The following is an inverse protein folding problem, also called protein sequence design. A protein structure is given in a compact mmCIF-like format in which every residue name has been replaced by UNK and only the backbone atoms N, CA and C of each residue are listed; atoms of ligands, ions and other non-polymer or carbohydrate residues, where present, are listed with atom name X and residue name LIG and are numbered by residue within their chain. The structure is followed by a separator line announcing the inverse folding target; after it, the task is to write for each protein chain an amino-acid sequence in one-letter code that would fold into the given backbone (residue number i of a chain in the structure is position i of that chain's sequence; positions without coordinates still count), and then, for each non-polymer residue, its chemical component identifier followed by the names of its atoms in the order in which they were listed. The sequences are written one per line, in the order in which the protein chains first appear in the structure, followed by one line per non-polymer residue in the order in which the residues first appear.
data_IF_337188327762
#
_entry.id   IF_337188327762
#
_cell.length_a   1.000
_cell.length_b   1.000
_cell.length_c   1.000
_cell.angle_alpha   90.00
_cell.angle_beta   90.00
_cell.angle_gamma   90.00
#
_symmetry.space_group_name_H-M   'P 1'
#
loop_
_entity.id
_entity.type
_entity.pdbx_description
1 polymer ?
#
# COMPACT_ATOMS: atom_id res chain seq x y z
N UNK A 1 6.59 25.28 -21.87
CA UNK A 1 7.90 25.03 -22.06
C UNK A 1 8.60 23.80 -22.00
N UNK A 2 9.87 23.18 -22.66
CA UNK A 2 10.05 22.00 -22.12
C UNK A 2 10.44 22.21 -20.38
N UNK A 3 10.01 20.82 -19.91
CA UNK A 3 10.43 20.01 -18.46
C UNK A 3 11.25 20.75 -18.25
N UNK A 4 11.83 21.30 -16.69
CA UNK A 4 13.17 21.53 -16.60
C UNK A 4 14.17 20.35 -16.37
N UNK A 5 14.49 19.75 -16.28
CA UNK A 5 15.40 17.98 -15.72
C UNK A 5 16.83 18.41 -15.19
N UNK A 6 17.06 17.41 -14.61
CA UNK A 6 18.47 17.44 -13.90
C UNK A 6 19.68 17.31 -14.39
N UNK A 7 19.95 18.27 -14.93
CA UNK A 7 20.78 18.25 -15.82
C UNK A 7 22.23 17.22 -15.43
N UNK A 8 22.78 17.46 -14.04
CA UNK A 8 23.79 16.65 -13.44
C UNK A 8 23.14 16.23 -11.89
N UNK A 9 23.02 15.08 -12.33
CA UNK A 9 22.74 13.63 -11.35
C UNK A 9 23.68 13.84 -9.73
N UNK A 10 24.86 14.12 -9.75
CA UNK A 10 25.59 14.21 -8.72
C UNK A 10 25.03 15.62 -7.69
N UNK A 11 24.48 16.49 -8.60
CA UNK A 11 24.15 18.05 -7.91
C UNK A 11 22.91 17.78 -7.43
N UNK A 12 22.52 18.20 -6.14
CA UNK A 12 21.03 18.21 -5.60
C UNK A 12 20.30 19.16 -6.45
N UNK A 13 18.91 18.94 -7.17
CA UNK A 13 18.08 19.27 -7.89
C UNK A 13 17.26 20.53 -7.19
N UNK A 14 18.24 21.34 -6.74
CA UNK A 14 17.05 23.07 -5.80
C UNK A 14 16.48 23.52 -6.68
N UNK A 15 16.31 23.24 -7.55
CA UNK A 15 15.37 23.97 -9.01
C UNK A 15 14.57 23.20 -9.52
N UNK A 16 13.98 21.92 -8.91
CA UNK A 16 12.87 20.83 -9.02
C UNK A 16 12.00 21.91 -9.30
N UNK A 17 11.52 21.24 -10.84
CA UNK A 17 9.95 22.53 -11.21
C UNK A 17 9.14 22.43 -9.75
N UNK A 18 8.49 23.18 -9.58
CA UNK A 18 6.84 23.54 -8.25
C UNK A 18 5.73 23.23 -9.34
N UNK A 19 5.13 22.46 -8.63
CA UNK A 19 3.50 21.91 -9.00
C UNK A 19 2.74 23.24 -9.27
N UNK A 20 1.56 23.58 -10.37
CA UNK A 20 1.56 22.23 -11.30
C UNK A 20 2.56 22.22 -12.66
N UNK A 21 2.53 21.26 -12.63
CA UNK A 21 3.52 20.89 -13.98
C UNK A 21 2.98 22.14 -15.75
N UNK A 22 3.44 22.07 -16.42
CA UNK A 22 3.04 22.22 -18.00
C UNK A 22 2.00 21.56 -18.11
N UNK A 23 0.18 22.07 -18.68
CA UNK A 23 -0.74 21.24 -19.14
C UNK A 23 -0.22 20.18 -20.51
N UNK A 24 0.31 20.84 -20.92
CA UNK A 24 0.91 20.29 -22.47
C UNK A 24 1.99 18.65 -22.13
N UNK A 25 2.33 18.35 -20.32
CA UNK A 25 2.95 17.11 -20.25
C UNK A 25 1.63 15.78 -19.86
N UNK A 26 0.73 16.58 -19.56
CA UNK A 26 -0.11 15.52 -18.89
C UNK A 26 -1.98 15.43 -19.71
N UNK A 27 -2.22 16.71 -20.67
CA UNK A 27 -3.32 16.97 -21.84
C UNK A 27 -2.43 16.12 -22.88
N UNK A 28 -2.91 14.65 -22.84
CA UNK A 28 -2.37 13.75 -24.34
C UNK A 28 -3.37 13.14 -24.16
N UNK A 29 -3.82 12.28 -25.84
CA UNK A 29 -4.29 11.35 -25.99
C UNK A 29 -4.50 9.91 -25.58
N UNK A 30 -3.18 9.98 -25.56
CA UNK A 30 -3.07 7.62 -24.87
C UNK A 30 -2.96 8.13 -23.57
N UNK A 31 -2.77 9.34 -22.60
CA UNK A 31 -2.63 9.23 -21.35
C UNK A 31 -4.41 9.40 -20.90
N UNK A 32 -5.39 10.14 -21.42
CA UNK A 32 -6.27 10.14 -21.48
C UNK A 32 -7.44 9.01 -22.22
N UNK A 33 -6.84 8.33 -22.82
CA UNK A 33 -7.64 7.00 -22.55
C UNK A 33 -6.91 5.93 -22.05
N UNK A 34 -5.96 6.10 -21.67
CA UNK A 34 -5.68 4.83 -20.25
C UNK A 34 -6.05 5.41 -19.01
N UNK A 35 -6.42 6.48 -18.44
CA UNK A 35 -7.16 7.30 -17.50
C UNK A 35 -8.34 7.25 -17.68
N UNK A 36 -8.94 6.68 -19.03
CA UNK A 36 -10.50 6.21 -18.81
C UNK A 36 -10.62 4.51 -18.13
N UNK A 37 -9.87 3.82 -18.99
CA UNK A 37 -9.37 2.54 -18.65
C UNK A 37 -9.17 2.29 -16.54
N UNK A 38 -8.22 2.72 -16.56
CA UNK A 38 -8.15 3.31 -14.75
C UNK A 38 -9.49 3.98 -14.02
N UNK A 39 -9.97 4.33 -14.35
CA UNK A 39 -11.22 5.20 -14.00
C UNK A 39 -12.12 4.18 -13.94
N UNK A 40 -12.56 3.67 -14.95
CA UNK A 40 -13.55 2.52 -15.00
C UNK A 40 -13.46 1.39 -13.91
N UNK A 41 -12.02 0.72 -13.63
CA UNK A 41 -11.38 -0.36 -12.86
C UNK A 41 -11.55 0.14 -11.49
N UNK A 42 -11.10 1.24 -11.12
CA UNK A 42 -11.08 1.85 -9.76
C UNK A 42 -12.72 2.01 -9.57
N UNK A 43 -13.48 2.77 -10.45
CA UNK A 43 -15.02 2.49 -10.50
C UNK A 43 -15.66 1.23 -10.12
N UNK A 44 -15.18 0.27 -10.51
CA UNK A 44 -15.68 -1.20 -10.37
C UNK A 44 -15.12 -1.72 -8.96
N UNK A 45 -13.94 -1.21 -8.70
CA UNK A 45 -13.43 -1.49 -7.37
C UNK A 45 -14.32 -0.82 -5.97
N UNK A 46 -14.49 0.26 -6.55
CA UNK A 46 -14.81 1.26 -5.27
C UNK A 46 -16.45 0.21 -5.16
N UNK A 47 -17.56 0.28 -6.41
CA UNK A 47 -18.62 -0.41 -6.45
C UNK A 47 -18.85 -1.49 -5.85
N UNK A 48 -17.56 -2.06 -5.67
CA UNK A 48 -17.29 -3.97 -5.19
C UNK A 48 -17.48 -3.45 -3.36
N UNK A 49 -16.74 -2.60 -3.26
CA UNK A 49 -15.86 -2.82 -1.93
C UNK A 49 -17.35 -2.25 -0.67
N UNK A 50 -18.59 -1.10 -1.21
CA UNK A 50 -19.38 -1.42 -0.43
C UNK A 50 -20.44 -2.37 -0.04
N UNK A 51 -20.04 -3.37 -0.50
CA UNK A 51 -20.89 -4.99 -0.88
C UNK A 51 -20.24 -5.55 0.02
N UNK A 52 -19.24 -5.59 0.46
CA UNK A 52 -18.71 -6.15 1.52
C UNK A 52 -18.93 -6.55 2.61
N UNK A 53 -19.27 -8.00 3.49
CA UNK A 53 -19.93 -8.24 4.53
C UNK A 53 -18.56 -8.49 4.97
N UNK A 54 -18.89 -7.56 6.43
CA UNK A 54 -17.91 -7.11 7.71
C UNK A 54 -16.39 -6.85 7.11
N UNK A 55 -16.76 -5.81 6.49
CA UNK A 55 -15.51 -4.65 5.54
C UNK A 55 -14.40 -4.57 6.44
N UNK A 56 -14.20 -4.36 7.66
CA UNK A 56 -12.89 -4.37 8.07
C UNK A 56 -12.29 -5.42 7.98
N UNK A 57 -12.84 -6.87 7.84
CA UNK A 57 -11.78 -7.74 8.00
C UNK A 57 -10.98 -7.91 6.62
N UNK A 58 -11.77 -7.60 5.09
CA UNK A 58 -11.31 -8.02 4.25
C UNK A 58 -9.99 -6.71 3.49
N UNK A 59 -10.05 -5.75 4.40
CA UNK A 59 -9.58 -4.31 4.03
C UNK A 59 -8.20 -4.57 4.92
N UNK A 60 -8.44 -5.63 6.07
CA UNK A 60 -7.33 -6.14 6.34
C UNK A 60 -6.04 -7.31 6.03
N UNK A 61 -6.29 -7.96 5.24
CA UNK A 61 -5.74 -8.92 4.30
C UNK A 61 -5.60 -8.19 3.16
N UNK A 62 -5.53 -7.46 2.81
CA UNK A 62 -5.82 -6.52 1.14
C UNK A 62 -4.66 -5.52 2.23
N UNK A 63 -4.80 -4.86 2.65
CA UNK A 63 -4.11 -3.70 3.46
C UNK A 63 -2.57 -4.85 3.57
N UNK A 64 -2.80 -5.85 4.34
CA UNK A 64 -1.11 -6.72 4.32
C UNK A 64 -0.57 -6.73 3.05
N UNK A 65 -1.11 -7.32 2.68
CA UNK A 65 -0.67 -7.63 0.72
C UNK A 65 0.06 -6.26 0.29
N UNK A 66 -0.30 -5.84 0.66
CA UNK A 66 -0.35 -3.91 -0.34
C UNK A 66 1.00 -3.93 0.59
N UNK A 67 1.23 -3.91 2.23
CA UNK A 67 2.47 -3.59 3.16
C UNK A 67 3.68 -4.60 2.69
N UNK A 68 3.16 -6.06 2.01
CA UNK A 68 4.34 -7.07 2.13
C UNK A 68 4.63 -6.63 0.47
N UNK A 69 4.19 -6.49 -0.47
CA UNK A 69 4.50 -5.85 -1.70
C UNK A 69 5.45 -4.34 -1.85
N UNK A 70 4.90 -3.38 -0.87
CA UNK A 70 5.25 -2.05 -1.23
C UNK A 70 6.98 -2.36 -0.15
N UNK A 71 7.04 -3.11 1.12
CA UNK A 71 8.42 -3.29 1.28
C UNK A 71 9.19 -4.81 1.04
N UNK A 72 8.95 -5.44 -0.39
CA UNK A 72 9.45 -6.00 -0.98
C UNK A 72 10.16 -4.79 -2.10
N UNK A 73 9.79 -3.86 -2.70
CA UNK A 73 10.68 -3.31 -3.66
C UNK A 73 11.47 -2.43 -2.80
N UNK A 74 11.66 -2.29 -1.60
CA UNK A 74 12.82 -1.51 -0.61
C UNK A 74 13.85 -2.64 -0.32
N UNK A 75 13.54 -4.28 -0.76
CA UNK A 75 14.54 -5.27 -0.32
C UNK A 75 14.21 -5.84 1.06
N UNK A 76 12.54 -5.58 1.60
CA UNK A 76 12.50 -6.11 3.05
C UNK A 76 11.60 -7.62 2.89
N UNK A 77 11.96 -8.42 2.89
CA UNK A 77 11.21 -9.77 2.47
C UNK A 77 11.14 -10.54 4.31
N UNK A 78 9.84 -11.27 4.21
CA UNK A 78 9.77 -12.40 5.17
C UNK A 78 8.86 -13.16 4.54
N UNK A 79 8.81 -14.14 5.47
CA UNK A 79 7.76 -15.50 5.10
C UNK A 79 6.61 -15.35 5.28
N UNK A 80 5.25 -15.52 4.62
CA UNK A 80 3.82 -15.25 5.35
C UNK A 80 3.50 -15.68 5.94
N UNK A 81 4.07 -16.70 6.89
CA UNK A 81 4.19 -17.76 7.72
C UNK A 81 4.64 -17.01 9.08
N UNK A 82 5.54 -16.27 8.60
CA UNK A 82 5.76 -15.01 9.55
C UNK A 82 5.36 -14.08 10.12
N UNK A 83 4.91 -13.31 9.04
CA UNK A 83 4.12 -12.09 8.74
C UNK A 83 2.81 -12.46 9.30
N UNK A 84 1.62 -13.85 8.84
CA UNK A 84 0.72 -13.85 9.46
C UNK A 84 0.73 -14.19 11.11
N UNK A 85 1.96 -14.66 11.24
CA UNK A 85 1.96 -15.22 12.69
C UNK A 85 2.09 -14.09 13.81
N UNK A 86 2.84 -13.07 13.33
CA UNK A 86 3.25 -11.70 14.06
C UNK A 86 2.13 -11.15 14.07
N UNK A 87 1.15 -10.50 13.11
CA UNK A 87 -0.32 -10.37 13.14
C UNK A 87 -1.24 -10.65 14.19
N UNK A 88 -1.24 -12.14 14.21
CA UNK A 88 -2.23 -13.05 14.76
C UNK A 88 -1.79 -12.58 16.04
N UNK A 89 -0.39 -12.86 16.81
CA UNK A 89 -0.44 -12.58 18.37
C UNK A 89 -0.55 -11.20 18.82
N UNK A 90 -0.91 -10.10 18.28
CA UNK A 90 -0.85 -9.09 18.65
C UNK A 90 1.29 -8.49 18.90
N UNK A 91 2.00 -9.37 18.24
CA UNK A 91 2.84 -9.54 18.88
C UNK A 91 3.77 -8.14 17.28
N UNK A 92 3.24 -7.09 16.99
CA UNK A 92 3.93 -6.30 16.33
C UNK A 92 4.84 -5.62 17.18
N UNK A 93 4.73 -5.52 18.67
CA UNK A 93 5.37 -5.23 19.22
C UNK A 93 6.68 -5.73 19.47
N UNK A 94 6.56 -6.98 19.83
CA UNK A 94 8.14 -8.13 19.83
C UNK A 94 8.44 -8.62 18.66
N UNK A 95 7.84 -8.75 17.46
CA UNK A 95 8.60 -8.79 16.25
C UNK A 95 9.96 -8.00 15.88
N UNK A 96 10.81 -8.03 15.64
CA UNK A 96 11.75 -7.62 15.48
C UNK A 96 12.54 -7.67 13.58
N UNK A 97 13.06 -6.86 12.85
CA UNK A 97 13.61 -7.18 12.02
C UNK A 97 12.17 -6.66 10.41
N UNK A 98 12.21 -7.96 9.46
CA UNK A 98 11.39 -7.20 8.24
C UNK A 98 9.85 -7.27 8.58
N UNK A 99 9.31 -8.64 9.14
CA UNK A 99 8.41 -8.27 9.16
C UNK A 99 7.95 -7.13 10.50
N UNK A 100 8.65 -6.99 11.16
CA UNK A 100 8.08 -5.31 11.85
C UNK A 100 8.03 -4.39 10.99
N UNK A 101 9.02 -4.15 10.02
CA UNK A 101 8.43 -3.06 8.84
C UNK A 101 7.24 -3.16 8.45
N UNK A 102 6.85 -4.79 7.47
CA UNK A 102 5.69 -4.92 6.76
C UNK A 102 4.54 -4.26 7.63
N UNK A 103 4.37 -5.15 9.20
CA UNK A 103 3.36 -3.93 9.69
C UNK A 103 3.54 -2.75 10.17
N UNK A 104 4.53 -2.01 10.70
CA UNK A 104 4.33 -1.08 10.27
C UNK A 104 3.42 0.07 8.88
N UNK A 105 4.14 -0.51 7.91
CA UNK A 105 3.94 -0.02 6.73
C UNK A 105 2.15 -0.13 6.75
N UNK A 106 1.75 -1.17 7.00
CA UNK A 106 0.12 -1.65 7.22
C UNK A 106 -0.32 -0.61 8.00
N UNK A 107 0.22 -0.33 9.50
CA UNK A 107 -0.69 0.38 10.70
C UNK A 107 -0.29 2.24 10.13
N UNK A 108 0.71 2.77 8.88
CA UNK A 108 0.60 4.02 8.52
C UNK A 108 -0.48 3.83 7.54
N UNK A 109 -0.93 2.89 6.75
CA UNK A 109 -1.70 3.07 5.86
C UNK A 109 -3.51 3.25 6.57
N UNK A 110 -3.50 2.85 8.04
CA UNK A 110 -4.50 2.94 8.69
C UNK A 110 -4.83 4.30 9.35
N UNK A 111 -3.35 4.59 10.12
CA UNK A 111 -3.28 6.19 10.44
C UNK A 111 -3.19 7.23 9.32
N UNK A 112 -2.91 6.76 8.41
CA UNK A 112 -2.92 7.87 7.75
C UNK A 112 -4.37 8.19 7.12
N UNK A 113 -4.94 6.87 6.89
CA UNK A 113 -6.66 7.13 6.19
C UNK A 113 -7.09 7.46 7.55
N UNK A 114 -7.45 7.30 8.93
CA UNK A 114 -8.03 7.93 10.25
C UNK A 114 -8.08 9.40 10.08
N UNK A 115 -6.74 9.64 9.74
CA UNK A 115 -6.05 10.96 9.92
C UNK A 115 -6.59 12.17 9.10
N UNK A 116 -6.74 11.72 7.84
CA UNK A 116 -7.49 12.49 6.36
C UNK A 116 -9.15 12.23 6.65
N UNK A 117 -9.61 11.24 7.03
CA UNK A 117 -11.27 11.31 7.45
C UNK A 117 -11.30 12.12 8.95
N UNK A 118 -10.70 13.01 9.27
CA UNK A 118 -10.86 13.86 10.38
C UNK A 118 -10.11 15.22 9.79
N UNK A 119 -9.33 14.99 9.36
CA UNK A 119 -8.79 16.52 8.88
C UNK A 119 -8.92 17.07 7.46
N UNK A 120 -9.51 16.18 6.55
CA UNK A 120 -9.96 16.09 5.33
C UNK A 120 -8.65 16.91 4.10
N UNK A 121 -7.32 17.22 4.87
CA UNK A 121 -6.62 17.63 3.91
C UNK A 121 -4.99 16.77 3.94
N UNK A 122 -4.00 17.28 3.46
CA UNK A 122 -2.77 16.70 3.88
C UNK A 122 -1.77 17.75 4.07
N UNK A 123 -1.41 17.78 5.18
CA UNK A 123 -0.25 18.58 6.33
C UNK A 123 1.29 17.95 6.60
N UNK A 124 2.11 18.94 6.64
CA UNK A 124 3.70 18.23 6.86
C UNK A 124 3.55 17.27 8.10
N UNK A 125 2.61 17.60 8.67
CA UNK A 125 2.55 16.40 10.39
C UNK A 125 2.01 15.07 9.50
N UNK A 126 1.65 14.76 8.86
CA UNK A 126 1.19 13.79 8.02
C UNK A 126 2.32 12.90 7.43
N UNK A 127 2.76 13.65 6.53
CA UNK A 127 3.71 13.40 6.13
C UNK A 127 5.16 12.70 6.90
N UNK A 128 5.70 13.18 7.70
CA UNK A 128 6.73 13.02 8.87
C UNK A 128 5.97 11.89 9.77
N UNK A 129 4.62 11.82 10.38
CA UNK A 129 3.97 10.81 10.95
C UNK A 129 4.04 9.39 10.60
N UNK A 130 3.71 9.26 8.90
CA UNK A 130 3.81 8.32 7.97
C UNK A 130 5.09 7.75 7.78
N UNK A 131 6.08 8.71 7.33
CA UNK A 131 7.80 8.63 7.74
C UNK A 131 8.44 7.61 8.91
N UNK A 132 7.76 8.02 10.03
CA UNK A 132 8.08 8.26 11.55
C UNK A 132 7.71 6.92 11.97
N UNK A 133 6.49 6.42 11.26
CA UNK A 133 5.37 4.77 11.49
C UNK A 133 6.21 3.65 10.75
N UNK A 134 6.89 4.04 9.55
CA UNK A 134 7.25 3.16 8.23
C UNK A 134 8.96 2.59 8.55
N UNK A 135 9.60 4.13 9.10
CA UNK A 135 10.78 4.32 9.37
C UNK A 135 11.52 3.62 10.62
N UNK A 136 10.55 3.65 11.76
CA UNK A 136 10.47 3.96 12.83
C UNK A 136 11.34 5.07 13.60
N UNK A 137 12.22 5.95 13.12
CA UNK A 137 12.91 7.07 13.17
C UNK A 137 11.81 8.00 14.39
N UNK A 138 12.77 8.59 14.63
CA UNK A 138 11.72 9.61 15.44
C UNK A 138 12.09 11.30 14.96
N UNK A 139 13.10 11.08 13.88
CA UNK A 139 13.23 12.37 13.00
C UNK A 139 12.14 13.03 12.35
N UNK A 140 12.53 13.63 11.35
CA UNK A 140 11.45 14.61 10.22
C UNK A 140 12.01 14.76 9.19
N UNK A 141 11.58 15.87 8.68
CA UNK A 141 12.47 16.32 6.99
C UNK A 141 13.69 16.72 7.78
N UNK A 142 14.73 15.89 6.54
CA UNK A 142 16.22 15.90 6.41
C UNK A 142 16.90 17.31 6.92
N UNK A 143 18.32 17.49 7.42
CA UNK A 143 18.67 18.54 7.73
C UNK A 143 19.19 19.02 6.64
N UNK A 144 18.86 20.65 6.06
CA UNK A 144 19.81 21.35 5.14
C UNK A 144 21.49 20.70 4.68
N UNK A 145 21.81 20.22 5.40
CA UNK A 145 23.59 19.97 5.37
C UNK A 145 23.55 18.38 4.86
N UNK A 146 22.38 17.34 4.98
CA UNK A 146 22.32 16.10 4.36
C UNK A 146 22.09 16.34 3.08
N UNK A 147 23.56 15.27 2.90
CA UNK A 147 23.51 14.58 1.65
C UNK A 147 23.47 13.71 0.81
N UNK A 148 22.18 13.46 0.02
CA UNK A 148 21.72 12.20 -0.16
C UNK A 148 21.41 11.92 -1.83
N UNK A 149 22.38 10.89 -1.61
CA UNK A 149 23.29 10.42 -3.65
C UNK A 149 21.76 8.88 -3.16
N UNK A 150 20.64 8.92 -4.65
CA UNK A 150 20.04 7.81 -5.06
C UNK A 150 21.03 7.34 -5.85
N UNK A 151 21.57 5.83 -5.65
CA UNK A 151 22.13 5.05 -6.80
C UNK A 151 21.83 4.15 -7.38
N UNK A 152 22.10 3.93 -8.80
CA UNK A 152 22.42 3.01 -9.64
C UNK A 152 22.17 1.49 -8.98
N UNK A 153 21.26 0.69 -9.15
CA UNK A 153 21.06 -0.81 -8.20
C UNK A 153 21.84 -1.61 -9.63
N UNK A 154 21.92 -2.87 -8.50
CA UNK A 154 22.61 -3.69 -9.43
C UNK A 154 24.00 -4.27 -10.00
N UNK A 155 24.50 -5.09 -10.94
CA UNK A 155 25.91 -5.22 -11.11
C UNK A 155 26.75 -4.74 -12.53
N UNK A 156 26.36 -3.90 -12.92
CA UNK A 156 26.53 -3.40 -14.13
C UNK A 156 27.76 -2.19 -13.96
N UNK A 157 28.57 -1.46 -14.82
CA UNK A 157 29.15 -0.43 -14.80
C UNK A 157 28.63 0.83 -14.19
N UNK A 158 27.49 0.84 -13.90
CA UNK A 158 27.03 2.41 -13.49
C UNK A 158 26.23 1.89 -11.83
N UNK A 159 26.24 0.67 -11.60
CA UNK A 159 26.02 0.35 -10.10
C UNK A 159 26.84 0.93 -9.38
N UNK A 160 26.17 1.50 -8.39
CA UNK A 160 26.86 2.52 -7.07
C UNK A 160 26.77 3.89 -7.37
N UNK A 161 26.81 4.67 -8.86
CA UNK A 161 27.06 5.42 -9.65
C UNK A 161 25.73 6.22 -8.72
N UNK A 162 25.84 7.51 -8.77
CA UNK A 162 24.47 8.01 -8.42
C UNK A 162 23.52 8.61 -9.46
N UNK A 163 22.31 7.79 -9.45
CA UNK A 163 20.53 8.12 -10.40
C UNK A 163 20.14 9.22 -10.11
N UNK A 164 20.38 9.86 -8.94
CA UNK A 164 19.79 11.26 -8.79
C UNK A 164 19.85 11.67 -7.43
N UNK A 165 20.41 13.17 -6.95
CA UNK A 165 20.87 13.87 -6.24
C UNK A 165 19.36 14.71 -5.29
N UNK A 166 18.88 14.44 -4.76
CA UNK A 166 17.31 15.38 -4.28
C UNK A 166 17.85 16.16 -3.51
N UNK A 167 16.54 17.91 -3.87
CA UNK A 167 17.24 19.24 -3.86
C UNK A 167 17.73 19.20 -2.19
N UNK A 168 18.48 19.72 -1.40
CA UNK A 168 19.07 20.07 -0.22
C UNK A 168 19.25 21.79 -0.17
N UNK A 169 19.14 21.82 1.18
CA UNK A 169 19.60 23.42 1.59
C UNK A 169 18.41 23.93 2.62
N UNK A 170 18.53 25.15 3.46
CA UNK A 170 17.91 25.62 3.98
C UNK A 170 16.46 26.47 3.57
N UNK A 171 15.05 25.76 4.14
CA UNK A 171 13.74 26.06 3.31
C UNK A 171 13.42 25.58 2.11
N UNK A 172 14.34 24.70 1.59
CA UNK A 172 14.33 24.23 -0.39
C UNK A 172 13.32 23.25 0.17
N UNK A 173 13.85 22.25 1.13
CA UNK A 173 12.47 20.84 1.56
C UNK A 173 11.21 21.37 1.23
N UNK A 174 11.30 22.19 2.46
CA UNK A 174 10.00 22.61 3.29
C UNK A 174 9.28 22.91 2.43
N UNK A 175 9.92 24.38 1.63
CA UNK A 175 8.78 24.87 0.66
C UNK A 175 8.42 24.03 -0.75
N UNK A 176 9.16 23.10 -0.95
CA UNK A 176 8.90 22.10 -2.02
C UNK A 176 7.74 21.03 -1.17
N UNK A 177 7.87 20.71 -0.03
CA UNK A 177 6.92 19.88 0.36
C UNK A 177 5.70 20.74 1.01
N UNK A 178 5.50 22.07 1.13
CA UNK A 178 4.46 22.91 1.15
C UNK A 178 3.67 23.36 -0.07
N UNK A 179 4.44 23.32 -1.48
CA UNK A 179 4.06 23.37 -2.48
C UNK A 179 3.21 21.99 -3.35
N UNK A 180 3.96 20.80 -2.71
CA UNK A 180 3.45 19.73 -2.74
C UNK A 180 1.78 19.53 -1.77
N UNK A 181 1.96 20.00 -0.93
CA UNK A 181 0.55 20.04 -0.08
C UNK A 181 -0.19 20.73 -0.39
N UNK A 182 -0.08 22.56 -0.91
CA UNK A 182 -0.68 22.93 -1.72
C UNK A 182 -1.71 22.62 -2.72
N UNK A 183 -0.59 21.71 -3.79
CA UNK A 183 -1.10 20.86 -5.25
C UNK A 183 -2.08 20.44 -4.64
N UNK A 184 -1.94 18.82 -3.72
CA UNK A 184 -2.90 17.79 -3.04
C UNK A 184 -4.25 18.82 -2.48
N UNK A 185 -4.10 19.51 -1.81
CA UNK A 185 -5.30 19.77 -1.37
C UNK A 185 -6.14 21.18 -1.94
N UNK A 186 -5.76 21.78 -3.30
CA UNK A 186 -6.50 22.93 -4.04
C UNK A 186 -7.38 21.97 -5.01
N UNK A 187 -8.48 21.63 -5.59
CA UNK A 187 -8.90 21.59 -6.59
C UNK A 187 -9.14 22.24 -7.30
N UNK A 188 -9.85 23.34 -7.36
CA UNK A 188 -10.17 24.71 -7.37
C UNK A 188 -9.04 25.01 -8.26
N UNK A 189 -8.30 25.64 -7.42
CA UNK A 189 -6.70 25.81 -8.14
C UNK A 189 -5.87 25.08 -9.09
N UNK A 190 -5.99 23.89 -8.39
CA UNK A 190 -5.76 22.55 -9.63
C UNK A 190 -6.75 21.67 -9.76
N UNK A 191 -7.36 22.09 -11.35
CA UNK A 191 -8.78 21.26 -11.77
C UNK A 191 -7.90 20.05 -12.46
N UNK A 192 -6.88 19.27 -11.96
CA UNK A 192 -6.61 18.17 -12.56
C UNK A 192 -7.18 16.37 -12.19
N UNK A 193 -7.28 15.53 -13.17
CA UNK A 193 -8.20 14.31 -12.73
C UNK A 193 -7.48 14.09 -11.60
N UNK A 194 -7.89 13.37 -10.87
CA UNK A 194 -7.03 13.10 -9.01
C UNK A 194 -6.56 11.94 -9.58
N UNK A 195 -6.57 10.93 -10.31
CA UNK A 195 -5.34 9.52 -11.12
C UNK A 195 -4.22 10.53 -11.36
N UNK A 196 -4.02 11.58 -12.25
CA UNK A 196 -3.12 12.49 -13.33
C UNK A 196 -2.40 12.94 -11.87
N UNK A 197 -3.10 13.44 -10.78
CA UNK A 197 -2.76 14.38 -9.85
C UNK A 197 -1.65 14.04 -8.94
N UNK A 198 -2.37 12.83 -8.65
CA UNK A 198 -1.60 11.71 -7.46
C UNK A 198 -0.18 11.20 -8.45
N UNK A 199 -0.41 10.74 -9.81
CA UNK A 199 0.65 10.28 -9.97
C UNK A 199 1.79 10.98 -10.78
N UNK A 200 1.50 12.65 -10.48
CA UNK A 200 2.41 13.82 -10.52
C UNK A 200 2.78 13.83 -9.22
N UNK A 201 2.03 13.77 -8.14
CA UNK A 201 2.24 14.26 -6.97
C UNK A 201 3.19 13.19 -6.52
N UNK A 202 3.14 11.69 -7.04
CA UNK A 202 3.92 10.99 -6.68
C UNK A 202 5.29 10.76 -6.52
N UNK A 203 5.85 11.52 -8.62
CA UNK A 203 6.99 11.52 -8.74
C UNK A 203 7.90 12.91 -7.52
N UNK A 204 6.64 14.15 -7.34
CA UNK A 204 7.15 15.33 -6.62
C UNK A 204 7.77 14.87 -5.53
N UNK A 205 7.08 13.73 -4.53
CA UNK A 205 7.61 13.57 -3.42
C UNK A 205 8.70 12.63 -3.26
N UNK A 206 8.68 11.24 -4.40
CA UNK A 206 9.70 10.91 -4.84
C UNK A 206 11.43 11.43 -4.87
N UNK A 207 10.63 12.57 -5.11
CA UNK A 207 11.74 13.79 -6.63
C UNK A 207 12.37 14.54 -4.76
N UNK A 208 11.56 14.97 -4.19
CA UNK A 208 11.94 15.96 -2.95
C UNK A 208 12.74 14.90 -1.62
N UNK A 209 12.56 13.84 -1.99
CA UNK A 209 12.79 12.63 -0.96
C UNK A 209 13.22 13.41 0.25
N UNK A 210 12.12 13.87 0.90
CA UNK A 210 12.01 15.07 2.25
C UNK A 210 13.37 14.14 3.57
N UNK A 211 13.06 12.95 3.62
CA UNK A 211 13.33 11.95 4.48
C UNK A 211 14.35 11.34 4.43
N UNK A 212 15.44 10.88 5.79
CA UNK A 212 16.78 10.49 5.47
C UNK A 212 16.57 8.75 4.89
N UNK A 213 15.33 8.02 4.78
CA UNK A 213 14.92 6.56 4.28
C UNK A 213 13.38 6.70 4.62
N UNK A 214 12.44 5.77 3.85
CA UNK A 214 11.24 5.41 4.07
C UNK A 214 10.23 6.27 2.89
N UNK A 215 10.94 7.03 2.29
CA UNK A 215 10.60 8.12 0.82
C UNK A 215 9.80 7.34 0.28
N UNK A 216 10.44 6.27 -0.09
CA UNK A 216 9.04 5.18 -0.98
C UNK A 216 8.13 4.45 -0.79
N UNK A 217 8.46 4.07 0.45
CA UNK A 217 7.12 3.42 1.42
C UNK A 217 6.29 4.73 1.81
N UNK A 218 6.57 5.85 2.24
CA UNK A 218 5.71 6.89 2.45
C UNK A 218 4.90 7.30 1.43
N UNK A 219 5.40 7.33 0.31
CA UNK A 219 4.87 7.72 -1.12
C UNK A 219 3.89 6.70 -1.73
N UNK A 220 4.61 5.90 -1.31
CA UNK A 220 3.52 4.92 -1.68
C UNK A 220 2.00 4.45 -1.10
N UNK A 221 2.36 4.88 0.35
CA UNK A 221 0.91 5.04 1.36
C UNK A 221 0.48 6.10 1.52
N UNK A 222 0.92 7.23 0.99
CA UNK A 222 0.19 8.55 0.21
C UNK A 222 -0.22 8.70 -1.37
N UNK A 223 -0.15 7.75 -2.11
CA UNK A 223 -1.14 7.62 -3.09
C UNK A 223 -2.33 7.06 -2.79
N UNK A 224 -2.47 6.05 -2.08
CA UNK A 224 -3.40 4.94 -1.59
C UNK A 224 -4.82 6.22 -0.89
N UNK A 225 -3.93 6.69 -0.04
CA UNK A 225 -4.59 7.88 0.75
C UNK A 225 -4.81 9.16 0.01
N UNK A 226 -4.42 9.32 -0.85
CA UNK A 226 -4.98 10.42 -1.67
C UNK A 226 -6.15 10.32 -2.36
N UNK A 227 -5.63 8.84 -3.30
CA UNK A 227 -7.25 8.26 -3.60
C UNK A 227 -8.57 8.25 -2.88
N UNK A 228 -7.90 7.85 -1.27
CA UNK A 228 -9.19 7.49 -0.94
C UNK A 228 -9.75 8.81 0.07
N UNK A 229 -8.92 9.94 0.05
CA UNK A 229 -9.48 11.38 0.49
C UNK A 229 -10.04 11.91 -0.30
N UNK A 230 -9.70 11.62 -1.84
CA UNK A 230 -10.67 12.03 -2.82
C UNK A 230 -11.98 11.46 -3.41
N UNK A 231 -12.22 9.85 -2.13
CA UNK A 231 -13.53 9.68 -2.91
C UNK A 231 -13.21 8.48 -4.07
N UNK A 232 -12.34 8.08 -4.57
CA UNK A 232 -12.50 7.21 -5.52
C UNK A 232 -12.14 5.64 -4.85
N UNK A 233 -11.84 5.44 -3.70
CA UNK A 233 -11.81 4.25 -2.94
C UNK A 233 -12.53 4.83 -1.07
N UNK A 234 -13.37 4.02 -0.89
CA UNK A 234 -13.92 4.25 0.37
C UNK A 234 -12.96 3.86 1.76
N UNK A 235 -12.21 2.92 0.93
CA UNK A 235 -11.08 2.14 2.23
C UNK A 235 -9.88 2.44 1.24
N UNK A 236 -8.37 2.06 1.90
CA UNK A 236 -7.14 1.67 1.64
C UNK A 236 -6.91 0.47 0.76
N UNK A 237 -7.93 0.25 0.04
CA UNK A 237 -7.94 -1.15 -0.33
C UNK A 237 -6.90 -1.79 -2.33
N UNK A 238 -6.30 -0.76 -2.28
CA UNK A 238 -5.47 -0.46 -3.62
C UNK A 238 -4.07 -1.92 -3.56
N UNK A 239 -4.50 -2.43 -3.75
CA UNK A 239 -3.11 -3.57 -3.91
C UNK A 239 -2.25 -2.91 -4.92
N UNK A 240 -1.37 -1.61 -4.93
CA UNK A 240 -1.09 -1.04 -6.13
C UNK A 240 0.71 -1.31 -6.40
N UNK A 241 0.56 -2.00 -4.59
CA UNK A 241 2.69 -1.92 -4.89
C UNK A 241 2.45 -3.25 -5.52
N UNK A 242 1.70 -3.66 -6.21
CA UNK A 242 1.92 -5.77 -6.77
C UNK A 242 2.66 -5.49 -8.07
N UNK A 243 1.57 -4.49 -8.80
CA UNK A 243 1.76 -4.35 -10.16
C UNK A 243 3.86 -3.37 -9.96
N UNK A 244 4.33 -2.01 -8.87
CA UNK A 244 4.83 -2.09 -8.86
C UNK A 244 6.33 -3.27 -8.70
N UNK A 245 6.16 -4.08 -7.68
CA UNK A 245 7.38 -4.65 -7.55
C UNK A 245 7.13 -5.66 -8.92
N UNK A 246 6.29 -6.12 -9.86
CA UNK A 246 6.22 -7.03 -10.80
C UNK A 246 7.28 -6.30 -11.73
N UNK A 247 6.86 -4.47 -12.34
CA UNK A 247 7.60 -3.93 -13.10
C UNK A 247 8.39 -2.85 -12.51
N UNK A 248 9.36 -3.37 -11.54
CA UNK A 248 9.77 -2.15 -10.43
C UNK A 248 11.36 -1.74 -11.21
N UNK A 249 11.54 -2.34 -12.56
CA UNK A 249 12.35 -2.00 -13.59
C UNK A 249 12.03 -0.66 -14.34
N UNK A 250 10.73 -0.55 -14.65
CA UNK A 250 9.90 0.10 -15.47
C UNK A 250 9.58 1.44 -14.38
N UNK A 251 9.28 0.93 -13.29
CA UNK A 251 9.09 2.14 -12.05
C UNK A 251 9.94 3.14 -11.91
N UNK A 252 11.24 2.31 -11.84
CA UNK A 252 12.56 3.50 -11.25
C UNK A 252 12.90 4.08 -12.78
N UNK A 253 12.85 3.02 -13.78
CA UNK A 253 12.91 3.70 -15.68
C UNK A 253 12.32 5.21 -16.09
N UNK A 254 11.10 5.10 -14.97
CA UNK A 254 9.70 6.27 -15.32
C UNK A 254 10.02 7.65 -14.53
N UNK A 255 10.64 7.39 -13.08
CA UNK A 255 10.93 8.11 -11.78
C UNK A 255 12.13 9.03 -12.94
N UNK A 256 13.19 7.91 -13.16
CA UNK A 256 14.24 8.30 -13.91
C UNK A 256 14.11 9.38 -14.76
N UNK A 257 13.06 9.09 -15.74
CA UNK A 257 13.15 9.40 -17.40
C UNK A 257 12.06 10.88 -17.13
N UNK A 258 11.58 10.97 -15.86
CA UNK A 258 10.68 12.78 -16.02
C UNK A 258 12.10 13.47 -15.46
N UNK A 259 13.33 12.94 -14.32
CA UNK A 259 14.37 13.61 -14.00
C UNK A 259 15.11 14.02 -14.94
N UNK A 260 15.14 13.18 -15.77
CA UNK A 260 16.70 13.01 -17.07
C UNK A 260 16.07 13.39 -18.31
N UNK A 261 15.03 13.66 -18.69
CA UNK A 261 14.44 14.00 -20.22
C UNK A 261 12.78 14.45 -20.10
N UNK A 262 12.15 14.83 -19.12
CA UNK A 262 11.10 15.59 -18.70
C UNK A 262 10.04 14.28 -19.34
N UNK A 263 9.96 13.12 -19.36
CA UNK A 263 9.30 11.93 -19.76
C UNK A 263 8.10 11.75 -18.89
N UNK A 264 7.17 13.25 -18.52
CA UNK A 264 5.83 12.71 -17.66
C UNK A 264 5.08 11.70 -18.45
N UNK A 265 4.95 11.30 -20.06
CA UNK A 265 3.94 10.69 -20.65
C UNK A 265 4.31 9.24 -20.39
N UNK A 266 5.14 9.00 -20.24
CA UNK A 266 5.35 7.42 -19.90
C UNK A 266 4.94 7.12 -18.88
N UNK A 267 5.62 8.13 -17.45
CA UNK A 267 5.27 7.64 -16.22
C UNK A 267 3.62 7.77 -16.04
N UNK A 268 3.33 8.56 -16.61
CA UNK A 268 1.81 8.81 -16.11
C UNK A 268 1.02 7.81 -16.89
N UNK A 269 1.10 7.19 -18.37
CA UNK A 269 0.66 5.90 -18.41
C UNK A 269 1.22 4.46 -18.02
N UNK A 270 2.16 4.51 -17.28
CA UNK A 270 3.02 3.29 -16.20
C UNK A 270 1.75 3.42 -15.06
N UNK A 271 1.87 4.67 -14.60
CA UNK A 271 1.08 4.94 -13.11
C UNK A 271 -0.56 4.28 -13.36
N UNK A 272 -0.80 5.13 -14.29
CA UNK A 272 -2.55 4.74 -14.46
C UNK A 272 -2.84 3.37 -14.82
N UNK A 273 -1.69 2.88 -15.65
CA UNK A 273 -1.78 1.30 -16.33
C UNK A 273 -2.01 0.41 -14.34
N UNK A 274 -0.96 1.11 -14.07
CA UNK A 274 -0.70 0.03 -12.51
C UNK A 274 -2.03 0.36 -12.08
N UNK A 275 -2.89 1.45 -11.88
CA UNK A 275 -4.14 1.55 -11.07
C UNK A 275 -5.05 0.66 -11.68
N UNK A 276 -5.56 0.55 -13.49
CA UNK A 276 -6.00 0.07 -14.17
C UNK A 276 -6.11 -1.48 -13.55
N UNK A 277 -4.83 -2.41 -13.54
CA UNK A 277 -4.50 -3.92 -13.27
C UNK A 277 -4.59 -4.36 -12.00
N UNK A 278 -4.53 -3.35 -11.10
CA UNK A 278 -4.10 -3.65 -9.26
C UNK A 278 -6.01 -3.80 -8.94
N UNK A 279 -6.39 -2.17 -9.90
CA UNK A 279 -8.10 -2.45 -9.64
C UNK A 279 -8.54 -3.49 -9.45
N UNK A 280 -8.70 -3.87 -10.61
CA UNK A 280 -9.03 -5.53 -11.37
C UNK A 280 -8.81 -6.44 -10.36
N UNK A 281 -7.52 -6.39 -10.10
CA UNK A 281 -7.03 -7.45 -9.46
C UNK A 281 -7.88 -7.86 -7.87
N UNK A 282 -7.66 -6.16 -7.75
CA UNK A 282 -7.96 -6.45 -5.91
C UNK A 282 -9.66 -6.86 -6.15
N UNK A 283 -10.81 -6.36 -7.56
CA UNK A 283 -11.83 -6.67 -7.36
C UNK A 283 -12.23 -7.81 -7.47
N UNK A 284 -11.43 -8.84 -8.50
CA UNK A 284 -11.68 -10.05 -8.95
C UNK A 284 -10.95 -10.92 -7.24
N UNK A 285 -9.79 -10.60 -6.23
CA UNK A 285 -9.95 -11.21 -5.22
C UNK A 285 -10.97 -11.02 -4.45
N UNK A 286 -11.64 -9.75 -3.96
CA UNK A 286 -12.57 -9.88 -3.37
C UNK A 286 -14.24 -10.44 -3.41
N UNK A 287 -14.02 -10.68 -4.87
CA UNK A 287 -15.48 -11.46 -5.28
C UNK A 287 -14.68 -13.05 -4.91
N UNK A 288 -13.89 -13.58 -5.25
CA UNK A 288 -13.18 -15.08 -4.77
C UNK A 288 -13.36 -15.14 -3.20
N UNK A 289 -12.76 -14.10 -2.47
CA UNK A 289 -12.96 -14.50 -0.99
C UNK A 289 -14.48 -14.31 -0.65
N UNK A 290 -15.61 -13.71 -1.35
CA UNK A 290 -16.56 -13.14 -1.24
C UNK A 290 -17.29 -14.93 -1.51
N UNK A 291 -17.43 -15.72 -2.52
CA UNK A 291 -17.33 -16.45 -3.22
C UNK A 291 -17.07 -17.55 -2.17
N UNK A 292 -15.89 -17.74 -1.41
CA UNK A 292 -15.18 -18.79 -0.57
C UNK A 292 -16.19 -18.51 0.23
N UNK A 293 -16.16 -17.87 1.58
CA UNK A 293 -16.83 -17.25 2.46
C UNK A 293 -18.47 -18.21 2.59
N UNK A 294 -19.06 -17.55 1.33
CA UNK A 294 -20.28 -18.36 1.22
C UNK A 294 -20.47 -19.82 1.13
N UNK A 295 -19.39 -20.66 0.58
CA UNK A 295 -19.46 -21.73 -0.03
C UNK A 295 -18.70 -22.60 1.48
N UNK A 296 -18.02 -21.88 2.05
CA UNK A 296 -17.52 -22.38 3.49
C UNK A 296 -18.74 -21.97 4.53
N UNK A 297 -19.78 -21.50 4.39
CA UNK A 297 -20.59 -20.65 5.20
C UNK A 297 -21.75 -22.04 5.45
N UNK A 298 -21.86 -22.43 3.89
CA UNK A 298 -22.60 -23.22 3.77
C UNK A 298 -22.85 -24.70 4.27
N UNK A 299 -21.19 -25.29 3.81
CA UNK A 299 -20.34 -26.76 4.66
C UNK A 299 -20.71 -26.77 5.72
N UNK A 300 -20.45 -25.00 6.63
CA UNK A 300 -20.23 -25.23 7.85
C UNK A 300 -21.94 -25.50 8.33
N UNK A 301 -22.94 -24.98 7.90
CA UNK A 301 -24.11 -25.24 8.25
C UNK A 301 -24.73 -26.19 8.08
N UNK A 302 -24.30 -26.88 7.06
CA UNK A 302 -24.93 -28.14 6.49
C UNK A 302 -24.25 -29.21 7.43
N UNK A 303 -23.14 -29.65 8.31
CA UNK A 303 -22.87 -29.94 9.72
C UNK A 303 -22.88 -29.85 10.50
N UNK A 304 -23.86 -28.87 10.53
CA UNK A 304 -25.03 -28.56 12.07
C UNK A 304 -24.72 -28.94 13.31
N UNK A 305 -23.58 -28.92 13.71
CA UNK A 305 -22.92 -28.87 14.75
C UNK A 305 -21.78 -27.80 15.51
N UNK A 306 -22.25 -26.54 14.51
CA UNK A 306 -21.81 -25.31 14.74
C UNK A 306 -22.32 -24.09 15.32
N UNK A 307 -22.34 -23.72 16.58
CA UNK A 307 -23.34 -22.57 17.18
C UNK A 307 -22.63 -21.69 16.32
N UNK A 308 -23.59 -20.56 15.98
CA UNK A 308 -23.25 -19.10 15.52
C UNK A 308 -22.32 -19.39 14.30
N UNK A 309 -22.72 -19.97 13.20
CA UNK A 309 -21.37 -20.75 12.05
C UNK A 309 -20.58 -19.49 10.95
N UNK A 310 -21.80 -18.24 11.32
CA UNK A 310 -21.93 -16.88 10.58
C UNK A 310 -20.37 -16.08 11.24
N UNK A 311 -20.59 -16.15 12.17
CA UNK A 311 -19.65 -15.42 13.14
C UNK A 311 -18.29 -16.27 12.88
N UNK A 312 -18.16 -17.49 13.32
CA UNK A 312 -17.40 -18.48 12.99
C UNK A 312 -16.56 -17.77 11.92
N UNK A 313 -17.60 -18.44 10.29
CA UNK A 313 -16.72 -18.37 8.92
C UNK A 313 -16.47 -16.47 9.32
N UNK A 314 -17.39 -16.04 9.22
CA UNK A 314 -16.57 -14.52 9.06
C UNK A 314 -15.16 -14.25 9.98
N UNK A 315 -14.92 -14.59 10.95
CA UNK A 315 -13.78 -14.67 12.14
C UNK A 315 -12.77 -15.49 10.88
N UNK A 316 -12.94 -16.67 10.67
CA UNK A 316 -11.99 -17.52 9.89
C UNK A 316 -11.42 -16.43 8.39
N UNK A 317 -12.13 -15.76 8.05
CA UNK A 317 -11.93 -14.74 6.95
C UNK A 317 -11.03 -13.77 7.01
N UNK A 318 -10.77 -13.11 8.89
CA UNK A 318 -10.31 -12.24 9.14
C UNK A 318 -8.47 -12.20 9.03
N UNK A 319 -8.21 -13.24 8.90
CA UNK A 319 -6.73 -13.75 8.66
C UNK A 319 -6.64 -15.14 8.04
N UNK A 320 -5.95 -15.20 7.27
CA UNK A 320 -5.62 -16.29 6.72
C UNK A 320 -4.79 -17.59 7.90
N UNK A 321 -4.48 -17.09 9.04
CA UNK A 321 -3.92 -17.80 10.40
C UNK A 321 -4.99 -17.00 11.60
N UNK A 322 -5.62 -18.04 12.21
CA UNK A 322 -6.05 -18.08 13.40
C UNK A 322 -5.73 -18.55 14.49
N UNK A 323 -5.99 -18.41 15.66
CA UNK A 323 -5.66 -19.41 17.00
C UNK A 323 -7.01 -19.68 17.51
N UNK A 324 -7.13 -20.59 18.81
CA UNK A 324 -8.38 -20.92 19.44
C UNK A 324 -8.23 -19.07 20.57
N UNK A 325 -7.47 -18.63 20.80
CA UNK A 325 -7.57 -17.33 21.27
C UNK A 325 -8.57 -16.14 20.83
N UNK A 326 -7.81 -15.96 19.40
CA UNK A 326 -8.79 -14.97 18.47
C UNK A 326 -10.41 -14.85 18.70
N UNK A 327 -10.97 -16.64 18.89
CA UNK A 327 -12.16 -16.31 19.36
C UNK A 327 -12.94 -16.36 20.80
N UNK A 328 -11.69 -16.74 21.34
CA UNK A 328 -12.04 -16.47 22.93
C UNK A 328 -11.67 -14.92 23.05
N UNK A 329 -10.76 -14.31 22.61
CA UNK A 329 -10.77 -12.79 23.18
C UNK A 329 -12.15 -12.01 22.30
N UNK A 330 -12.77 -12.43 21.16
CA UNK A 330 -13.66 -12.03 20.90
C UNK A 330 -14.96 -12.37 21.47
N UNK A 331 -15.16 -13.01 22.46
CA UNK A 331 -15.94 -13.67 23.58
C UNK A 331 -16.85 -14.34 22.21
N UNK A 332 -16.43 -14.61 20.87
CA UNK A 332 -17.10 -15.48 20.77
C UNK A 332 -17.55 -16.91 20.71
N UNK A 333 -16.73 -17.56 21.22
CA UNK A 333 -16.27 -18.94 22.52
C UNK A 333 -15.83 -19.36 23.07
N UNK A 334 -15.86 -19.94 23.87
CA UNK A 334 -15.10 -20.73 25.20
C UNK A 334 -14.21 -21.34 24.34
N UNK A 335 -12.99 -21.62 25.14
CA UNK A 335 -11.78 -22.47 24.54
C UNK A 335 -11.83 -23.75 24.11
N UNK A 336 -12.14 -24.42 24.97
CA UNK A 336 -12.77 -26.16 24.40
C UNK A 336 -13.54 -26.27 22.91
N UNK A 337 -14.51 -24.89 23.10
CA UNK A 337 -15.94 -24.69 21.98
C UNK A 337 -14.66 -24.50 20.85
N UNK A 338 -13.95 -23.53 20.98
CA UNK A 338 -13.58 -22.47 20.08
C UNK A 338 -12.73 -24.08 18.48
N UNK A 339 -11.82 -24.50 20.11
CA UNK A 339 -10.56 -25.55 19.71
C UNK A 339 -11.60 -26.77 18.86
N UNK A 340 -12.75 -27.18 19.76
CA UNK A 340 -13.28 -28.11 18.57
C UNK A 340 -13.67 -27.51 17.44
N UNK A 341 -14.75 -27.05 17.25
CA UNK A 341 -14.66 -25.96 16.35
C UNK A 341 -13.54 -26.77 15.21
N UNK A 342 -12.46 -25.94 15.75
CA UNK A 342 -11.21 -25.40 14.77
C UNK A 342 -10.58 -26.76 14.19
N UNK A 343 -10.66 -27.54 15.16
CA UNK A 343 -10.14 -29.16 14.95
C UNK A 343 -11.09 -29.66 13.96
N UNK A 344 -12.26 -29.56 13.96
CA UNK A 344 -13.51 -30.59 13.20
C UNK A 344 -13.66 -29.59 11.57
N UNK A 345 -13.18 -28.00 11.47
CA UNK A 345 -12.69 -27.55 10.56
C UNK A 345 -11.67 -28.41 9.61
N UNK A 346 -10.61 -28.51 10.58
CA UNK A 346 -9.72 -28.95 10.13
C UNK A 346 -9.84 -30.59 9.33
N UNK A 347 -10.70 -31.56 9.88
CA UNK A 347 -11.02 -32.54 9.21
C UNK A 347 -11.83 -32.53 7.99
N UNK A 348 -12.94 -31.38 7.89
CA UNK A 348 -13.48 -31.13 7.06
C UNK A 348 -12.33 -30.10 5.30
N UNK A 349 -10.43 -30.38 5.77
CA UNK A 349 -9.72 -30.11 4.87
C UNK A 349 -10.22 -27.99 4.65
N UNK A 350 -11.00 -27.73 5.62
CA UNK A 350 -11.39 -26.05 5.42
C UNK A 350 -10.15 -24.86 5.96
N UNK A 351 -9.53 -25.87 6.96
CA UNK A 351 -8.57 -25.49 7.87
C UNK A 351 -7.33 -26.69 7.95
N UNK A 352 -6.12 -26.08 7.86
CA UNK A 352 -4.82 -26.65 8.05
C UNK A 352 -4.14 -26.62 9.20
N UNK A 353 -3.99 -27.61 10.72
CA UNK A 353 -3.47 -27.12 11.32
C UNK A 353 -1.85 -27.37 11.81
N UNK A 354 -1.17 -25.98 12.10
CA UNK A 354 0.31 -26.14 12.06
C UNK A 354 0.41 -25.91 13.37
N UNK A 355 1.81 -26.40 13.97
CA UNK A 355 2.27 -26.36 15.27
C UNK A 355 3.53 -25.32 14.54
N UNK A 356 3.82 -24.09 15.41
CA UNK A 356 4.64 -22.96 15.15
C UNK A 356 5.38 -22.89 16.22
N UNK A 357 6.45 -23.46 17.19
CA UNK A 357 7.72 -22.90 18.04
C UNK A 357 6.41 -23.79 19.12
N UNK A 358 5.80 -24.54 18.96
CA UNK A 358 4.96 -25.14 20.48
C UNK A 358 3.38 -24.22 20.31
N UNK A 359 3.16 -23.60 19.65
CA UNK A 359 2.07 -22.90 19.04
C UNK A 359 0.76 -23.82 18.03
N UNK A 360 -0.23 -23.81 18.72
CA UNK A 360 -1.03 -24.62 17.33
C UNK A 360 -1.82 -23.03 16.86
N UNK A 361 -1.93 -22.99 15.30
CA UNK A 361 -2.30 -22.18 14.81
C UNK A 361 -2.93 -23.01 13.09
N UNK A 362 -3.95 -22.46 13.01
CA UNK A 362 -5.33 -22.81 12.05
C UNK A 362 -5.30 -21.92 11.07
N UNK A 363 -4.69 -22.37 9.61
CA UNK A 363 -4.54 -21.90 8.22
C UNK A 363 -5.88 -21.80 7.46
N UNK A 364 -6.50 -21.15 7.09
CA UNK A 364 -7.53 -21.15 6.05
C UNK A 364 -6.69 -21.53 4.88
N UNK A 365 -7.00 -22.15 4.24
CA UNK A 365 -6.60 -22.95 2.92
C UNK A 365 -7.14 -22.03 2.12
N UNK A 366 -8.43 -21.36 1.52
CA UNK A 366 -8.79 -21.14 0.77
C UNK A 366 -8.69 -19.23 0.66
N UNK A 367 -8.65 -19.28 1.79
CA UNK A 367 -7.89 -17.29 1.92
C UNK A 367 -6.46 -17.43 1.89
N UNK A 368 -5.99 -18.25 1.96
CA UNK A 368 -4.25 -18.24 1.77
C UNK A 368 -4.51 -18.46 0.32
N UNK A 369 -4.67 -19.20 -0.30
CA UNK A 369 -5.05 -19.31 -1.77
C UNK A 369 -5.11 -18.10 -2.66
N UNK A 370 -6.05 -17.35 -2.34
CA UNK A 370 -6.44 -16.31 -3.30
C UNK A 370 -6.16 -15.42 -2.94
N UNK A 371 -5.11 -14.86 -1.17
CA UNK A 371 -4.35 -13.65 -1.03
C UNK A 371 -2.88 -14.04 -1.70
N UNK A 372 -2.56 -15.37 -2.03
CA UNK A 372 -1.31 -15.68 -2.47
C UNK A 372 -1.00 -15.15 -3.78
N UNK A 373 -2.32 -16.00 -4.32
CA UNK A 373 -2.45 -15.77 -6.12
C UNK A 373 -2.04 -14.28 -6.65
#
# INVERSE_FOLDING_TARGET
MAYKINADRNKPWNDLPDLPIDKNLYEDLEIYKQLGEAKAAIGRLQGRSIAIPNQALLINSISLQEAKASSAIENIFTTDDELYKAYSEDEAKQSDGPTKEILNYREALWLGYDHLKISGQFDKAYFIKMYQVVSQFSDGIRTPIAQIYIKESGTGPNAGKASYTPPRGKGVIEGKLDNLIDFLNDDLKYPIDPLIKMAIAHFQFEAIHPFRDGNGRTGRIFNIHYLTNKRLLDYPILFLSSYIMKHKEDYYAGLSGISQRGNWKNWLLYMLKAIEITSDLTYHKINDIISAQEAILSAVIEEGNILRPESLVSALFSQPYTRVKHFTSMGLYAENTARKYLDQLTGLEILEKRTIQGANYYLNLELYRILSE
#
